data_IF_698292667087
#
_entry.id   IF_698292667087
#
_cell.length_a   1.000
_cell.length_b   1.000
_cell.length_c   1.000
_cell.angle_alpha   90.00
_cell.angle_beta   90.00
_cell.angle_gamma   90.00
#
_symmetry.space_group_name_H-M   'P 1'
#
loop_
_entity.id
_entity.type
_entity.pdbx_description
1 polymer ?
#
# COMPACT_ATOMS: atom_id res chain seq x y z
N UNK A 1 -26.48 -73.06 -52.36
CA UNK A 1 -26.95 -71.55 -51.45
C UNK A 1 -26.29 -71.65 -50.67
N UNK A 2 -25.29 -70.23 -50.82
CA UNK A 2 -24.20 -69.74 -49.17
C UNK A 2 -24.23 -68.75 -49.29
N UNK A 3 -24.84 -68.49 -48.25
CA UNK A 3 -25.12 -66.87 -47.62
C UNK A 3 -23.58 -66.82 -46.60
N UNK A 4 -23.72 -65.36 -47.35
CA UNK A 4 -22.64 -64.63 -46.36
C UNK A 4 -22.72 -63.36 -45.69
N UNK A 5 -22.26 -63.45 -44.30
CA UNK A 5 -23.01 -62.77 -43.29
C UNK A 5 -22.21 -61.38 -43.43
N UNK A 6 -22.51 -60.32 -43.67
CA UNK A 6 -22.53 -58.90 -43.56
C UNK A 6 -22.33 -58.69 -41.63
N UNK A 7 -20.67 -58.00 -41.67
CA UNK A 7 -20.68 -57.66 -40.39
C UNK A 7 -20.51 -56.06 -40.50
N UNK A 8 -21.37 -55.05 -39.56
CA UNK A 8 -21.40 -54.02 -39.77
C UNK A 8 -20.42 -53.21 -38.89
N UNK A 9 -19.39 -52.75 -38.64
CA UNK A 9 -18.79 -52.27 -37.50
C UNK A 9 -19.01 -50.61 -37.08
N UNK A 10 -19.92 -50.47 -35.83
CA UNK A 10 -19.97 -49.12 -35.45
C UNK A 10 -18.84 -48.96 -34.69
N UNK A 11 -18.49 -47.65 -35.37
CA UNK A 11 -17.67 -46.19 -34.98
C UNK A 11 -17.90 -45.72 -33.72
N UNK A 12 -17.53 -45.96 -32.89
CA UNK A 12 -18.20 -45.04 -31.11
C UNK A 12 -16.93 -43.90 -31.54
N UNK A 13 -18.01 -42.42 -31.66
CA UNK A 13 -17.10 -41.61 -31.88
C UNK A 13 -17.38 -40.91 -30.26
N UNK A 14 -16.38 -40.93 -29.75
CA UNK A 14 -15.87 -40.12 -28.21
C UNK A 14 -15.99 -38.75 -28.61
N UNK A 15 -16.78 -37.93 -28.21
CA UNK A 15 -16.79 -36.68 -28.33
C UNK A 15 -16.15 -36.24 -26.64
N UNK A 16 -14.80 -35.94 -26.85
CA UNK A 16 -13.85 -35.23 -26.05
C UNK A 16 -14.39 -33.91 -25.87
N UNK A 17 -15.41 -33.49 -25.08
CA UNK A 17 -15.91 -32.15 -24.13
C UNK A 17 -14.67 -31.28 -23.68
N UNK A 18 -14.11 -30.02 -24.36
CA UNK A 18 -13.35 -29.38 -23.63
C UNK A 18 -13.63 -28.95 -22.31
N UNK A 19 -12.85 -29.26 -21.22
CA UNK A 19 -12.73 -28.75 -19.95
C UNK A 19 -12.44 -27.13 -20.59
N UNK A 20 -13.42 -26.83 -20.30
CA UNK A 20 -13.30 -24.91 -20.35
C UNK A 20 -12.39 -24.83 -19.02
N UNK A 21 -11.69 -23.76 -18.61
CA UNK A 21 -11.27 -23.12 -18.21
C UNK A 21 -12.38 -22.21 -17.25
N UNK A 22 -13.38 -22.52 -16.78
CA UNK A 22 -14.01 -21.84 -15.61
C UNK A 22 -12.97 -20.76 -15.33
N UNK A 23 -12.18 -19.24 -15.34
CA UNK A 23 -11.95 -18.42 -14.83
C UNK A 23 -12.67 -17.99 -13.65
N UNK A 24 -12.03 -18.75 -12.35
CA UNK A 24 -13.06 -18.17 -11.11
C UNK A 24 -13.00 -16.78 -11.24
N UNK A 25 -14.08 -16.25 -11.50
CA UNK A 25 -14.18 -14.81 -10.93
C UNK A 25 -14.27 -15.31 -9.97
N UNK A 26 -13.15 -14.24 -8.59
CA UNK A 26 -13.54 -14.22 -7.65
C UNK A 26 -14.15 -13.06 -6.84
N UNK A 27 -14.90 -13.68 -6.09
CA UNK A 27 -16.10 -11.53 -5.57
C UNK A 27 -15.07 -10.62 -5.65
N UNK A 28 -15.84 -10.12 -6.28
CA UNK A 28 -15.45 -8.19 -5.96
C UNK A 28 -15.25 -8.05 -4.84
N UNK A 29 -14.43 -7.40 -3.81
CA UNK A 29 -14.41 -6.88 -2.15
C UNK A 29 -14.78 -5.32 -2.24
N UNK A 30 -15.98 -5.36 -1.68
CA UNK A 30 -16.30 -4.18 -1.13
C UNK A 30 -16.34 -3.76 0.48
N UNK A 31 -15.91 -2.89 1.05
CA UNK A 31 -16.29 -2.48 2.54
C UNK A 31 -16.92 -2.81 3.37
N UNK A 32 -16.71 -3.72 4.36
CA UNK A 32 -18.25 -3.68 5.13
C UNK A 32 -18.32 -2.91 6.15
N UNK A 33 -17.10 -2.20 6.78
CA UNK A 33 -16.99 -1.28 8.27
C UNK A 33 -16.97 0.36 8.08
N UNK A 34 -17.61 0.78 8.81
CA UNK A 34 -17.34 1.94 8.76
C UNK A 34 -16.23 2.86 8.08
N UNK A 35 -16.48 3.61 6.72
CA UNK A 35 -15.11 4.54 6.54
C UNK A 35 -14.83 5.68 7.38
N UNK A 36 -13.87 6.00 7.72
CA UNK A 36 -13.74 7.25 8.32
C UNK A 36 -12.73 8.29 7.63
N UNK A 37 -11.97 7.59 6.38
CA UNK A 37 -10.94 8.25 5.87
C UNK A 37 -11.48 7.31 4.49
N UNK A 38 -11.54 8.07 3.29
CA UNK A 38 -11.13 7.15 2.45
C UNK A 38 -10.61 8.20 0.79
N UNK A 39 -9.46 7.07 0.69
CA UNK A 39 -7.95 7.34 0.29
C UNK A 39 -8.30 7.39 -1.50
N UNK A 40 -9.21 6.55 -1.68
CA UNK A 40 -9.16 5.80 -2.95
C UNK A 40 -9.71 6.94 -3.95
N UNK A 41 -9.00 6.92 -4.90
CA UNK A 41 -8.77 8.27 -5.97
C UNK A 41 -9.54 7.66 -7.08
N UNK A 42 -11.06 8.76 -7.21
CA UNK A 42 -11.99 8.82 -8.15
C UNK A 42 -11.45 8.57 -9.59
N UNK A 43 -12.24 7.76 -10.58
CA UNK A 43 -11.84 7.31 -11.70
C UNK A 43 -12.02 8.65 -12.91
N UNK A 44 -12.66 9.81 -12.28
CA UNK A 44 -12.76 11.01 -13.05
C UNK A 44 -11.52 12.08 -12.31
N UNK A 45 -10.63 11.91 -11.60
CA UNK A 45 -9.76 12.49 -11.07
C UNK A 45 -8.65 13.30 -11.78
N UNK A 46 -8.05 14.38 -11.51
CA UNK A 46 -7.11 14.79 -12.06
C UNK A 46 -5.72 15.03 -11.22
N UNK A 47 -4.55 14.75 -11.66
CA UNK A 47 -3.19 14.93 -11.00
C UNK A 47 -3.20 16.44 -9.85
N UNK A 48 -3.46 17.57 -10.85
CA UNK A 48 -4.03 18.59 -10.14
C UNK A 48 -4.67 19.03 -9.17
N UNK A 49 -5.50 18.17 -8.57
CA UNK A 49 -6.80 18.01 -7.67
C UNK A 49 -6.34 17.58 -6.48
N UNK A 50 -4.60 17.14 -6.64
CA UNK A 50 -3.99 16.81 -5.02
C UNK A 50 -3.36 18.03 -4.95
N UNK A 51 -3.38 19.23 -5.63
CA UNK A 51 -2.32 20.69 -5.12
C UNK A 51 -2.92 21.46 -4.51
N UNK A 52 -4.34 20.64 -4.63
CA UNK A 52 -5.54 22.06 -3.22
C UNK A 52 -5.97 21.17 -2.29
N UNK A 53 -6.36 21.67 -1.28
CA UNK A 53 -7.38 20.91 -0.50
C UNK A 53 -8.78 21.13 -0.89
N UNK A 54 -9.39 19.71 -0.98
CA UNK A 54 -10.65 19.15 -1.45
C UNK A 54 -10.84 20.14 -2.69
N UNK A 55 -9.18 19.80 -3.18
CA UNK A 55 -9.46 19.85 -4.88
C UNK A 55 -10.44 18.25 -6.03
N UNK A 56 -10.68 18.90 -6.70
CA UNK A 56 -11.93 18.11 -7.68
C UNK A 56 -13.01 18.01 -6.85
N UNK A 57 -12.91 18.72 -6.00
CA UNK A 57 -14.24 18.26 -4.74
C UNK A 57 -14.15 16.78 -3.96
N UNK A 58 -12.42 16.29 -4.18
CA UNK A 58 -12.85 15.01 -3.36
C UNK A 58 -11.19 14.12 -2.17
N UNK A 59 -10.52 15.84 -3.26
CA UNK A 59 -8.98 15.34 -2.88
C UNK A 59 -8.96 15.46 -0.91
N UNK A 60 -8.88 13.98 -0.43
CA UNK A 60 -8.77 13.98 0.81
C UNK A 60 -7.34 14.03 1.72
N UNK A 61 -6.04 14.11 0.66
CA UNK A 61 -4.49 14.50 1.38
C UNK A 61 -4.71 15.83 1.64
N UNK A 62 -3.56 16.32 2.54
CA UNK A 62 -2.96 17.34 2.48
C UNK A 62 -1.96 17.95 0.94
N UNK A 63 -2.55 19.25 0.86
CA UNK A 63 -1.59 19.45 0.19
C UNK A 63 -0.47 20.12 -0.09
N UNK A 64 0.31 20.45 1.21
CA UNK A 64 0.99 21.78 1.75
C UNK A 64 2.17 20.77 1.98
N UNK A 65 2.15 19.80 2.54
CA UNK A 65 3.31 19.50 3.29
C UNK A 65 3.71 17.89 3.13
N UNK A 66 5.02 17.31 3.62
CA UNK A 66 5.51 16.21 3.24
C UNK A 66 5.94 15.89 1.88
N UNK A 67 6.62 16.61 1.14
CA UNK A 67 7.05 16.41 -0.15
C UNK A 67 8.23 17.56 -0.39
N UNK A 68 8.68 17.76 -1.54
CA UNK A 68 9.91 18.96 -1.82
C UNK A 68 9.23 20.29 -1.94
N UNK A 69 10.22 20.94 -1.24
CA UNK A 69 9.94 22.12 -1.03
C UNK A 69 9.46 22.90 -2.26
N UNK A 70 9.75 23.04 -3.55
CA UNK A 70 9.50 23.39 -5.02
C UNK A 70 9.10 22.55 -5.76
N UNK A 71 8.36 22.00 -5.60
CA UNK A 71 7.35 20.82 -6.89
C UNK A 71 6.10 20.33 -5.97
N UNK A 72 4.84 20.43 -6.95
CA UNK A 72 3.58 19.94 -6.72
C UNK A 72 3.51 18.68 -6.73
N UNK A 73 2.40 18.19 -5.78
CA UNK A 73 1.81 17.15 -5.61
C UNK A 73 1.34 16.72 -7.37
N UNK A 74 0.99 16.98 -8.59
CA UNK A 74 0.71 17.01 -9.43
C UNK A 74 1.76 16.65 -10.66
N UNK A 75 2.95 17.23 -9.94
CA UNK A 75 4.73 16.23 -10.74
C UNK A 75 4.79 15.33 -10.00
N UNK A 76 4.32 14.96 -8.51
CA UNK A 76 5.14 13.97 -7.89
C UNK A 76 4.20 12.50 -8.70
N UNK A 77 2.82 12.81 -7.94
CA UNK A 77 1.99 12.00 -8.71
C UNK A 77 1.59 11.62 -9.98
N UNK A 78 1.33 10.13 -10.00
CA UNK A 78 0.80 9.58 -11.73
C UNK A 78 -0.37 8.65 -11.55
N UNK A 79 -1.19 8.47 -12.52
CA UNK A 79 -2.36 8.08 -12.34
C UNK A 79 -2.24 6.48 -13.36
N UNK A 80 -1.12 5.54 -12.88
CA UNK A 80 -0.60 4.66 -13.83
C UNK A 80 -2.21 4.04 -14.72
N UNK A 81 -1.91 3.79 -15.70
CA UNK A 81 -2.32 2.32 -16.03
C UNK A 81 -2.27 1.02 -15.89
N UNK A 82 -2.77 0.60 -14.93
CA UNK A 82 -2.48 -0.87 -14.34
C UNK A 82 -3.67 -1.99 -15.30
N UNK A 83 -2.76 -3.11 -15.58
CA UNK A 83 -3.52 -4.40 -16.08
C UNK A 83 -4.98 -4.41 -15.45
N UNK A 84 -4.65 -4.66 -14.16
CA UNK A 84 -5.92 -5.28 -12.86
C UNK A 84 -5.65 -3.72 -11.65
N UNK A 85 -6.67 -4.08 -11.29
CA UNK A 85 -7.10 -3.20 -10.41
C UNK A 85 -6.66 -3.74 -9.03
N UNK A 86 -6.74 -2.63 -7.94
CA UNK A 86 -6.30 -3.71 -6.41
C UNK A 86 -7.64 -4.01 -5.98
N UNK A 87 -7.79 -4.89 -5.07
CA UNK A 87 -9.03 -5.41 -4.52
C UNK A 87 -9.92 -4.57 -4.06
N UNK A 88 -9.56 -3.35 -3.04
CA UNK A 88 -10.44 -2.56 -3.10
C UNK A 88 -11.13 -1.62 -4.19
N UNK A 89 -9.66 -1.37 -5.15
CA UNK A 89 -10.13 -0.50 -6.11
C UNK A 89 -11.34 -1.19 -7.16
N UNK A 90 -11.88 -2.27 -7.27
CA UNK A 90 -12.46 -2.90 -8.01
C UNK A 90 -13.35 -2.63 -8.18
N UNK A 91 -14.41 -2.98 -6.84
CA UNK A 91 -15.78 -2.46 -6.15
C UNK A 91 -16.15 -1.09 -6.58
N UNK A 92 -15.19 -0.50 -5.72
CA UNK A 92 -15.63 1.19 -5.59
C UNK A 92 -15.46 1.88 -7.07
N UNK A 93 -14.89 1.41 -7.64
CA UNK A 93 -15.03 2.13 -9.28
C UNK A 93 -13.73 2.76 -9.19
N UNK A 94 -12.94 3.10 -8.40
CA UNK A 94 -11.40 4.02 -8.08
C UNK A 94 -10.27 3.16 -9.05
N UNK A 95 -9.16 4.14 -9.13
CA UNK A 95 -8.14 4.33 -9.99
C UNK A 95 -7.11 3.98 -9.42
N UNK A 96 -5.93 3.11 -9.30
CA UNK A 96 -4.74 3.97 -8.68
C UNK A 96 -3.83 5.19 -8.74
N UNK A 97 -3.21 5.02 -7.37
CA UNK A 97 -1.86 5.92 -7.77
C UNK A 97 -0.90 5.52 -7.61
N UNK A 98 0.32 6.38 -8.33
CA UNK A 98 1.57 6.41 -8.15
C UNK A 98 2.27 7.37 -7.72
N UNK A 99 3.10 7.14 -6.51
CA UNK A 99 3.58 8.48 -5.77
C UNK A 99 5.22 8.02 -6.31
N UNK A 100 6.08 9.32 -6.49
CA UNK A 100 7.18 9.16 -7.38
C UNK A 100 8.13 10.17 -6.38
N UNK A 101 9.46 9.87 -6.30
CA UNK A 101 10.53 10.55 -6.18
C UNK A 101 11.58 10.61 -6.92
N UNK A 102 12.00 12.13 -6.97
CA UNK A 102 13.07 11.89 -7.75
C UNK A 102 14.28 12.95 -6.59
N UNK A 103 15.45 13.76 -7.29
CA UNK A 103 16.41 14.31 -6.72
C UNK A 103 16.02 15.56 -6.31
N UNK A 104 14.62 16.21 -6.58
CA UNK A 104 13.93 17.38 -6.21
C UNK A 104 13.11 17.00 -4.80
N UNK A 105 13.37 15.86 -4.57
CA UNK A 105 12.41 15.29 -3.66
C UNK A 105 12.40 15.24 -1.89
N UNK A 106 12.97 16.58 -1.75
CA UNK A 106 13.72 17.33 -0.63
C UNK A 106 12.79 17.75 0.62
N UNK A 107 12.18 17.47 1.24
CA UNK A 107 11.43 18.15 2.59
C UNK A 107 12.27 18.88 3.19
N UNK A 108 11.76 20.56 3.50
CA UNK A 108 12.53 21.27 4.34
C UNK A 108 14.30 21.15 3.78
N UNK A 109 15.05 21.03 5.01
CA UNK A 109 16.64 20.91 4.85
C UNK A 109 16.56 19.12 4.99
N UNK A 110 15.82 18.36 4.85
CA UNK A 110 16.41 16.97 5.12
C UNK A 110 16.53 16.12 3.87
N UNK A 111 18.53 17.05 3.86
CA UNK A 111 19.09 16.57 2.10
C UNK A 111 19.09 14.95 2.18
N UNK A 112 19.56 14.30 3.18
CA UNK A 112 19.49 12.75 3.54
C UNK A 112 18.43 12.54 2.87
N UNK A 113 17.71 12.63 3.03
CA UNK A 113 16.20 11.91 2.33
C UNK A 113 15.84 12.22 1.09
N UNK A 114 14.71 11.27 0.59
CA UNK A 114 13.84 11.34 -0.75
C UNK A 114 12.30 11.35 -0.80
N UNK A 115 11.74 12.56 0.32
CA UNK A 115 10.15 12.17 0.30
C UNK A 115 9.14 12.24 -0.16
N UNK A 116 8.43 11.93 -0.28
CA UNK A 116 6.65 12.49 -0.75
C UNK A 116 5.69 11.68 -0.11
N UNK A 117 5.06 11.88 1.08
CA UNK A 117 4.23 11.17 1.88
C UNK A 117 2.80 11.95 1.81
N UNK A 118 1.78 11.40 1.36
CA UNK A 118 0.22 11.94 1.08
C UNK A 118 -0.29 11.66 2.93
N UNK A 119 -0.13 12.93 3.59
CA UNK A 119 -0.60 12.84 5.37
C UNK A 119 -2.33 12.83 4.62
N UNK A 120 -3.35 12.13 5.47
CA UNK A 120 -4.42 12.11 5.41
C UNK A 120 -4.97 13.50 5.49
N UNK A 121 -5.46 13.81 5.63
CA UNK A 121 -6.28 15.25 5.56
C UNK A 121 -7.29 14.82 6.49
N UNK A 122 -7.52 16.25 7.37
CA UNK A 122 -8.49 15.37 9.17
C UNK A 122 -8.39 14.54 10.11
N UNK A 123 -6.73 14.08 9.52
CA UNK A 123 -6.19 13.14 10.49
C UNK A 123 -5.27 14.38 11.69
N UNK A 124 -5.86 14.94 12.49
CA UNK A 124 -5.42 16.02 12.79
C UNK A 124 -3.93 15.43 13.79
N UNK A 125 -3.27 16.25 13.79
CA UNK A 125 -1.83 15.82 14.96
C UNK A 125 -2.43 15.36 16.60
N UNK A 126 -3.18 15.99 16.81
CA UNK A 126 -3.88 15.32 18.39
C UNK A 126 -5.50 15.57 17.90
N UNK A 127 -5.77 14.63 18.86
CA UNK A 127 -7.32 14.75 18.99
C UNK A 127 -8.01 13.38 17.70
N UNK A 128 -6.82 13.15 16.75
CA UNK A 128 -7.48 12.37 15.55
C UNK A 128 -8.91 11.23 15.90
N UNK A 129 -9.73 11.53 14.88
CA UNK A 129 -10.57 9.85 14.98
C UNK A 129 -9.53 8.48 14.67
N UNK A 130 -8.63 9.38 13.50
CA UNK A 130 -7.54 7.94 13.22
C UNK A 130 -6.89 7.03 14.58
N UNK A 131 -6.99 8.14 15.44
CA UNK A 131 -5.55 7.33 16.41
C UNK A 131 -6.52 7.40 17.73
N UNK A 132 -8.04 6.76 17.49
CA UNK A 132 -8.59 6.06 18.74
C UNK A 132 -9.86 5.07 18.56
N UNK A 133 -9.72 4.44 19.73
CA UNK A 133 -10.33 3.16 19.22
C UNK A 133 -9.80 1.79 18.64
N UNK A 134 -10.38 1.37 18.26
CA UNK A 134 -9.45 0.72 16.86
C UNK A 134 -9.83 0.99 15.39
N UNK A 135 -8.71 0.90 14.70
CA UNK A 135 -8.67 1.18 13.21
C UNK A 135 -7.56 0.43 12.47
N UNK A 136 -8.76 -0.35 11.17
CA UNK A 136 -7.88 -0.78 10.12
C UNK A 136 -7.42 0.01 9.07
N UNK A 137 -5.97 0.65 9.00
CA UNK A 137 -5.61 0.94 7.38
C UNK A 137 -5.88 -0.42 6.46
N UNK A 138 -6.06 0.04 5.65
CA UNK A 138 -6.10 -0.85 4.06
C UNK A 138 -5.38 -0.07 3.44
N UNK A 139 -4.65 -0.62 2.30
CA UNK A 139 -3.70 -0.38 1.32
C UNK A 139 -3.23 -1.39 0.11
N UNK A 140 -3.17 -1.23 -0.73
CA UNK A 140 -2.48 -2.19 -1.74
C UNK A 140 -1.50 -1.73 -2.73
N UNK A 141 -0.68 -2.50 -2.48
CA UNK A 141 0.24 -2.10 -3.74
C UNK A 141 1.11 -2.89 -4.92
N UNK A 142 1.78 -1.92 -5.73
CA UNK A 142 1.96 -2.74 -6.72
C UNK A 142 3.77 -2.34 -7.56
N UNK A 143 4.53 -2.78 -7.58
CA UNK A 143 5.92 -2.30 -8.11
C UNK A 143 5.82 -1.70 -9.25
N UNK A 144 6.42 -0.64 -9.52
CA UNK A 144 6.11 -0.03 -11.03
C UNK A 144 8.11 -0.53 -11.48
N UNK A 145 7.45 -1.47 -12.96
CA UNK A 145 8.86 -2.27 -13.25
C UNK A 145 9.48 -0.64 -14.06
N UNK A 146 8.85 0.64 -14.25
CA UNK A 146 9.70 1.64 -15.07
C UNK A 146 10.35 2.55 -14.03
N UNK A 147 10.53 2.24 -12.42
CA UNK A 147 10.25 3.23 -11.71
C UNK A 147 11.07 2.12 -10.72
N UNK A 148 11.63 1.02 -10.70
CA UNK A 148 11.92 0.12 -9.45
C UNK A 148 12.81 1.27 -8.07
N UNK A 149 11.95 0.70 -7.26
CA UNK A 149 12.94 0.96 -5.94
C UNK A 149 14.11 0.81 -5.79
N UNK A 150 15.65 1.20 -5.21
CA UNK A 150 16.33 0.78 -4.84
C UNK A 150 16.59 0.16 -3.85
N UNK A 151 16.85 -1.27 -3.80
CA UNK A 151 16.67 -2.32 -2.62
C UNK A 151 17.98 -2.27 -1.49
N UNK A 152 18.88 -1.58 -2.21
CA UNK A 152 20.16 -1.05 -1.14
C UNK A 152 19.94 -0.20 -0.18
N UNK A 153 18.69 1.19 -0.27
CA UNK A 153 18.10 2.00 0.64
C UNK A 153 17.02 0.99 1.12
N UNK A 154 16.79 1.68 2.84
CA UNK A 154 15.47 1.65 3.52
C UNK A 154 14.84 2.26 2.84
N UNK A 155 13.36 1.59 3.08
CA UNK A 155 12.20 2.86 2.65
C UNK A 155 11.34 2.69 3.80
N UNK A 156 10.39 3.92 3.85
CA UNK A 156 9.26 4.10 4.81
C UNK A 156 8.29 4.13 3.74
N UNK A 157 6.80 3.54 3.32
CA UNK A 157 6.15 3.41 2.63
C UNK A 157 4.68 3.71 3.11
N UNK A 158 4.13 3.48 4.50
CA UNK A 158 3.11 3.64 5.24
C UNK A 158 3.59 3.30 6.33
N UNK A 159 3.21 4.82 7.07
CA UNK A 159 3.45 4.85 8.40
C UNK A 159 2.47 6.09 9.66
N UNK A 160 2.81 6.19 10.31
CA UNK A 160 1.97 6.89 11.58
C UNK A 160 2.96 7.61 12.43
N UNK A 161 3.01 9.19 12.13
CA UNK A 161 3.78 9.82 12.60
C UNK A 161 3.09 10.26 13.86
N UNK A 162 4.06 9.79 15.01
CA UNK A 162 3.31 10.47 16.57
C UNK A 162 3.50 12.08 16.39
N UNK A 163 2.38 12.58 17.26
CA UNK A 163 2.19 13.78 17.46
C UNK A 163 3.22 14.66 17.74
N UNK A 164 4.12 14.37 18.42
CA UNK A 164 5.42 15.05 18.93
C UNK A 164 6.29 14.86 17.98
N UNK A 165 6.68 14.39 16.61
CA UNK A 165 7.50 14.08 15.18
C UNK A 165 7.82 13.45 16.12
N UNK A 166 8.53 12.56 17.37
CA UNK A 166 9.30 12.12 17.60
C UNK A 166 10.23 10.26 16.81
N UNK A 167 8.87 10.22 16.43
CA UNK A 167 9.13 9.03 15.68
C UNK A 167 7.51 8.39 14.46
N UNK A 168 7.45 7.26 14.93
CA UNK A 168 6.44 6.46 14.48
C UNK A 168 6.14 5.68 15.30
N UNK A 169 4.13 5.71 15.59
CA UNK A 169 3.52 4.26 15.86
C UNK A 169 3.86 2.72 15.29
N UNK A 170 3.47 2.82 13.71
CA UNK A 170 4.25 1.56 13.19
C UNK A 170 4.59 2.18 12.04
N UNK A 171 5.58 1.68 11.63
CA UNK A 171 6.13 1.47 9.92
C UNK A 171 6.40 0.45 8.96
N UNK A 172 5.62 0.73 7.99
CA UNK A 172 5.56 -0.59 6.61
C UNK A 172 6.84 0.07 5.89
N UNK A 173 7.97 -1.03 5.59
CA UNK A 173 9.02 -0.52 5.33
C UNK A 173 9.25 -1.48 3.74
N UNK A 174 10.22 -1.19 3.60
CA UNK A 174 11.03 -2.00 2.61
C UNK A 174 12.89 -1.94 2.37
N UNK A 175 13.09 -2.34 1.47
CA UNK A 175 14.84 -2.26 1.16
C UNK A 175 15.66 -3.12 2.60
N UNK A 176 16.55 -2.83 2.45
CA UNK A 176 17.66 -2.81 3.57
C UNK A 176 17.60 -1.72 4.43
N UNK A 177 17.61 -2.20 5.59
CA UNK A 177 17.00 -1.50 7.04
C UNK A 177 18.27 -1.49 7.20
N UNK A 178 18.75 -0.05 7.92
CA UNK A 178 19.93 0.42 8.34
C UNK A 178 19.95 0.11 9.88
N UNK A 179 21.56 -0.70 9.82
CA UNK A 179 21.56 -1.09 11.13
C UNK A 179 20.79 -2.91 11.31
N UNK A 180 20.34 -3.47 10.64
CA UNK A 180 19.62 -4.42 10.04
C UNK A 180 19.69 -5.82 9.48
N UNK A 181 20.46 -6.63 9.94
CA UNK A 181 20.06 -8.12 9.16
C UNK A 181 18.84 -8.29 7.96
N UNK A 182 18.52 -8.54 6.87
CA UNK A 182 17.74 -8.86 6.73
C UNK A 182 17.32 -9.21 5.27
N UNK A 183 16.47 -9.50 4.61
CA UNK A 183 15.83 -9.87 2.88
C UNK A 183 15.36 -8.43 2.48
N UNK A 184 16.10 -7.92 1.52
CA UNK A 184 16.05 -6.59 1.35
C UNK A 184 14.79 -6.74 0.35
N UNK A 185 14.02 -7.56 -0.63
CA UNK A 185 12.98 -7.71 -1.39
C UNK A 185 12.07 -8.26 -0.42
N UNK A 186 11.93 -8.00 0.82
CA UNK A 186 10.15 -7.78 1.58
C UNK A 186 10.15 -6.70 2.31
N UNK A 187 8.17 -6.53 2.01
CA UNK A 187 7.80 -5.69 2.33
C UNK A 187 7.43 -5.90 4.48
N UNK A 188 7.87 -5.13 5.15
CA UNK A 188 8.14 -5.29 6.72
C UNK A 188 7.16 -3.86 7.68
N UNK A 189 6.56 -4.84 8.50
CA UNK A 189 6.10 -4.27 9.02
C UNK A 189 6.48 -4.31 10.31
N UNK A 190 7.03 -2.98 10.80
CA UNK A 190 7.70 -2.50 12.03
C UNK A 190 6.99 -1.50 13.28
N UNK A 191 8.11 -1.68 14.48
CA UNK A 191 6.64 -0.77 15.66
C UNK A 191 7.67 0.57 15.90
N UNK A 192 7.36 1.15 16.68
CA UNK A 192 7.79 2.01 17.35
C UNK A 192 9.15 1.95 17.59
N UNK A 193 9.87 0.75 18.05
CA UNK A 193 11.20 1.31 18.45
C UNK A 193 12.08 0.04 17.24
N UNK A 194 11.38 0.20 16.02
CA UNK A 194 11.78 -0.82 14.67
C UNK A 194 12.17 -2.14 15.05
N UNK A 195 11.34 -2.93 16.20
CA UNK A 195 11.52 -4.08 15.71
C UNK A 195 10.52 -4.43 14.78
N UNK A 196 11.00 -5.53 13.56
CA UNK A 196 10.33 -6.50 13.05
C UNK A 196 9.04 -7.07 13.54
N UNK A 197 7.66 -6.96 12.91
CA UNK A 197 6.46 -7.74 13.82
C UNK A 197 5.94 -8.77 12.45
N UNK A 198 6.23 -8.18 10.97
CA UNK A 198 5.81 -9.84 10.37
C UNK A 198 6.52 -8.94 8.76
N UNK A 199 6.71 -9.81 7.97
CA UNK A 199 7.02 -9.70 6.78
C UNK A 199 6.50 -10.34 5.14
N UNK A 200 6.69 -10.25 4.23
CA UNK A 200 6.57 -10.80 3.38
C UNK A 200 7.30 -10.30 1.85
N UNK A 201 7.82 -11.62 1.29
CA UNK A 201 8.75 -11.28 -0.14
C UNK A 201 7.85 -10.08 -1.12
N UNK A 202 8.25 -9.48 -1.80
CA UNK A 202 7.93 -8.17 -2.78
C UNK A 202 7.60 -9.27 -4.02
N UNK A 203 6.11 -9.08 -4.93
CA UNK A 203 5.76 -9.86 -5.81
C UNK A 203 5.82 -8.75 -6.92
N UNK A 204 6.35 -9.38 -8.18
CA UNK A 204 6.26 -8.24 -9.43
C UNK A 204 5.16 -8.58 -10.16
N UNK A 205 4.70 -8.05 -10.70
CA UNK A 205 3.49 -8.09 -11.58
C UNK A 205 1.93 -8.46 -10.99
N UNK A 206 1.91 -8.19 -9.75
CA UNK A 206 1.00 -8.68 -8.92
C UNK A 206 0.44 -7.90 -7.59
N UNK A 207 -0.69 -7.08 -7.37
CA UNK A 207 -0.97 -6.44 -6.30
C UNK A 207 -0.88 -7.38 -4.89
N UNK A 208 -0.17 -6.83 -4.20
CA UNK A 208 -0.31 -7.21 -2.82
C UNK A 208 -1.10 -6.23 -1.67
N UNK A 209 -2.02 -6.84 -1.26
CA UNK A 209 -3.23 -6.19 -0.35
C UNK A 209 -2.84 -6.20 1.05
N UNK A 210 -3.02 -5.26 1.60
CA UNK A 210 -2.29 -5.35 3.60
C UNK A 210 -3.58 -4.43 4.02
N UNK A 211 -3.75 -4.94 5.41
CA UNK A 211 -4.37 -4.13 6.53
C UNK A 211 -3.42 -4.15 7.14
N UNK A 212 -3.82 -2.95 8.15
CA UNK A 212 -2.82 -3.22 9.40
C UNK A 212 -4.10 -2.83 10.59
N UNK A 213 -4.44 -3.39 11.65
CA UNK A 213 -5.17 -2.75 12.41
C UNK A 213 -4.28 -2.38 13.68
N UNK A 214 -4.70 -1.28 14.09
CA UNK A 214 -4.27 -0.65 15.38
C UNK A 214 -5.45 -0.68 16.54
N UNK A 215 -4.91 -1.68 17.84
CA UNK A 215 -5.96 -1.16 18.66
C UNK A 215 -5.69 -0.39 19.77
N UNK A 216 -6.20 0.80 19.74
CA UNK A 216 -5.39 1.83 20.54
C UNK A 216 -5.68 1.81 21.98
N UNK A 217 -6.59 1.12 22.58
CA UNK A 217 -7.30 0.64 23.70
C UNK A 217 -6.54 -0.51 24.38
N UNK A 218 -5.98 -1.24 23.46
CA UNK A 218 -5.51 -2.80 23.62
C UNK A 218 -4.11 -2.67 23.49
N UNK A 219 -3.68 -1.63 23.23
CA UNK A 219 -2.39 -1.54 22.65
C UNK A 219 -1.88 -2.53 22.05
N UNK A 220 -2.31 -2.93 20.39
CA UNK A 220 -2.01 -4.26 19.86
C UNK A 220 -2.45 -3.90 18.56
N UNK A 221 -1.26 -4.45 17.54
CA UNK A 221 -0.95 -4.07 15.75
C UNK A 221 -1.51 -5.62 15.85
N UNK A 222 -2.04 -5.88 14.29
CA UNK A 222 -2.70 -6.82 13.82
C UNK A 222 -2.26 -6.86 12.00
N UNK A 223 -1.35 -7.49 11.50
CA UNK A 223 -1.42 -7.46 10.03
C UNK A 223 -2.58 -8.65 9.11
N UNK A 224 -2.79 -7.66 8.15
CA UNK A 224 -3.38 -9.02 7.19
C UNK A 224 -2.76 -8.91 5.68
N UNK A 225 -3.05 -9.59 4.98
CA UNK A 225 -2.62 -9.72 3.57
C UNK A 225 -2.99 -10.58 2.49
N UNK A 226 -2.79 -10.44 1.48
CA UNK A 226 -3.67 -11.14 0.41
C UNK A 226 -2.72 -11.09 -0.78
N UNK A 227 -2.78 -11.61 -2.02
CA UNK A 227 -2.17 -11.23 -3.11
C UNK A 227 -3.07 -11.17 -4.59
N UNK A 228 -3.19 -10.53 -5.33
CA UNK A 228 -3.96 -10.24 -6.40
C UNK A 228 -5.56 -10.03 -6.30
N UNK A 229 -6.79 -10.66 -6.56
CA UNK A 229 -7.89 -10.27 -5.76
C UNK A 229 -8.41 -10.97 -4.49
N UNK A 230 -7.30 -12.06 -4.17
CA UNK A 230 -7.63 -12.73 -2.77
C UNK A 230 -8.72 -12.00 -1.94
N UNK A 231 -9.34 -12.68 -1.23
CA UNK A 231 -9.40 -11.60 0.07
C UNK A 231 -8.62 -11.96 1.16
N UNK A 232 -8.28 -10.66 1.91
CA UNK A 232 -7.28 -10.50 2.95
C UNK A 232 -7.22 -11.57 3.94
N UNK A 233 -6.31 -12.21 4.20
CA UNK A 233 -6.19 -13.01 5.65
C UNK A 233 -5.20 -12.39 6.61
N UNK A 234 -5.58 -12.80 8.17
CA UNK A 234 -5.25 -12.29 9.40
C UNK A 234 -3.45 -13.53 8.94
N UNK A 235 -2.23 -12.57 8.62
CA UNK A 235 -1.01 -12.51 8.56
C UNK A 235 -0.52 -12.85 10.07
N UNK A 236 -0.88 -11.89 11.40
CA UNK A 236 -0.38 -12.15 12.18
C UNK A 236 -1.45 -12.62 13.19
N UNK A 237 -1.39 -12.69 14.43
CA UNK A 237 -2.34 -12.42 16.02
C UNK A 237 -2.09 -11.16 16.31
N UNK A 238 -2.71 -10.36 17.13
CA UNK A 238 -2.59 -9.73 17.72
C UNK A 238 -1.49 -9.07 18.53
N UNK A 239 -0.67 -8.61 18.04
CA UNK A 239 0.41 -8.25 18.71
C UNK A 239 0.70 -7.34 19.45
N UNK A 240 1.10 -7.48 20.98
CA UNK A 240 0.65 -6.54 21.98
C UNK A 240 2.22 -4.90 21.66
N UNK A 241 1.82 -3.56 21.40
CA UNK A 241 3.06 -2.81 20.92
C UNK A 241 1.98 -1.64 21.61
N UNK A 242 3.19 -0.84 21.96
CA UNK A 242 2.74 0.37 22.66
C UNK A 242 2.62 1.78 21.45
N UNK A 243 1.19 2.45 21.42
CA UNK A 243 0.51 2.57 20.19
C UNK A 243 0.36 4.66 20.78
N UNK A 244 0.59 4.49 21.91
CA UNK A 244 0.66 5.76 22.43
C UNK A 244 1.17 6.94 21.51
N UNK A 245 0.92 8.32 21.73
CA UNK A 245 1.87 9.88 21.06
C UNK A 245 0.47 9.94 19.79
N UNK A 246 -0.74 9.69 19.78
CA UNK A 246 -1.35 10.42 18.56
C UNK A 246 -0.72 10.47 17.34
N UNK A 247 -1.14 11.13 16.33
CA UNK A 247 -0.21 11.41 15.58
C UNK A 247 -1.51 11.24 14.35
N UNK A 248 -0.32 11.18 13.16
CA UNK A 248 -1.21 11.05 11.43
C UNK A 248 -0.68 10.09 10.91
N UNK A 249 -1.23 9.06 10.03
CA UNK A 249 -1.52 8.87 9.04
C UNK A 249 -0.49 9.05 7.15
N UNK A 250 0.48 8.40 6.96
CA UNK A 250 0.49 8.80 5.60
C UNK A 250 0.92 7.55 5.26
N UNK A 251 0.69 7.77 3.35
CA UNK A 251 1.51 7.18 2.96
C UNK A 251 1.90 7.56 1.49
N UNK A 252 3.20 6.38 1.29
CA UNK A 252 3.97 7.34 -0.27
C UNK A 252 5.45 6.41 0.20
N UNK A 253 6.70 7.65 -0.29
CA UNK A 253 7.88 6.98 -0.62
C UNK A 253 8.72 8.10 0.56
N UNK A 254 9.66 7.78 1.47
CA UNK A 254 10.19 8.25 2.26
C UNK A 254 11.73 7.15 2.19
N UNK A 255 12.70 7.40 0.87
CA UNK A 255 13.94 6.73 0.99
C UNK A 255 15.23 7.48 1.57
N UNK A 256 15.23 6.77 2.55
CA UNK A 256 16.69 7.05 3.67
C UNK A 256 18.10 6.72 2.82
N UNK A 257 18.78 7.06 3.13
CA UNK A 257 20.55 7.66 2.59
C UNK A 257 21.13 6.32 2.79
N UNK A 258 22.55 6.22 2.18
CA UNK A 258 23.06 5.04 2.74
C UNK A 258 24.48 5.69 3.15
N UNK A 259 25.39 4.93 3.95
CA UNK A 259 26.50 5.19 3.90
C UNK A 259 27.10 6.49 5.63
N UNK A 260 26.16 6.89 6.04
CA UNK A 260 25.68 7.62 7.00
C UNK A 260 24.84 7.38 8.63
N UNK A 261 25.58 7.89 9.78
CA UNK A 261 24.36 7.66 11.12
C UNK A 261 23.40 8.86 11.07
N UNK A 262 23.83 10.21 10.36
CA UNK A 262 22.64 11.64 10.23
C UNK A 262 22.15 10.80 8.88
N UNK A 263 21.25 10.03 9.14
CA UNK A 263 20.49 9.88 7.81
C UNK A 263 19.51 10.99 7.20
N UNK A 264 19.16 12.19 8.08
CA UNK A 264 18.25 13.03 7.77
C UNK A 264 19.21 14.17 7.25
N UNK A 265 20.31 14.33 7.05
CA UNK A 265 21.03 15.47 7.02
C UNK A 265 22.26 15.44 5.67
N UNK A 266 22.35 14.23 5.67
CA UNK A 266 23.75 13.26 4.69
C UNK A 266 23.98 12.15 4.21
N UNK A 267 24.79 11.53 3.50
CA UNK A 267 24.79 10.12 2.87
C UNK A 267 24.47 10.20 1.28
N UNK A 268 24.51 8.91 1.24
CA UNK A 268 24.55 9.15 -0.03
C UNK A 268 23.27 8.34 -0.87
N UNK A 269 23.07 9.28 -2.21
CA UNK A 269 22.13 8.77 -2.72
C UNK A 269 22.44 8.92 -4.14
N UNK A 270 22.00 8.14 -5.06
CA UNK A 270 21.86 7.92 -6.20
C UNK A 270 21.68 9.69 -6.98
N UNK A 271 22.18 9.87 -7.80
CA UNK A 271 21.87 11.04 -9.39
C UNK A 271 20.62 10.02 -9.78
N UNK A 272 20.30 11.24 -10.47
CA UNK A 272 18.88 11.31 -11.54
C UNK A 272 18.00 10.19 -11.07
N UNK A 273 17.87 10.18 -9.60
CA UNK A 273 16.66 9.53 -9.16
C UNK A 273 15.25 9.72 -10.10
N UNK A 274 14.30 8.20 -10.19
CA UNK A 274 13.23 8.43 -10.60
C UNK A 274 12.69 7.08 -10.39
N UNK A 275 12.12 6.94 -8.89
CA UNK A 275 11.58 5.74 -7.77
C UNK A 275 9.92 5.99 -8.45
N UNK A 276 9.44 4.88 -8.10
CA UNK A 276 7.89 4.85 -7.93
C UNK A 276 7.37 3.77 -7.43
N UNK A 277 6.06 4.38 -6.43
CA UNK A 277 5.22 3.12 -6.03
C UNK A 277 3.75 3.05 -5.99
N UNK A 278 3.07 2.12 -6.65
CA UNK A 278 1.81 2.50 -7.14
C UNK A 278 0.68 1.88 -5.83
N UNK A 279 -0.06 2.64 -5.14
CA UNK A 279 -0.60 2.68 -4.46
C UNK A 279 -2.28 2.13 -4.66
N UNK A 280 -3.37 1.23 -4.28
CA UNK A 280 -4.83 1.26 -4.74
C UNK A 280 -5.12 1.45 -3.32
N UNK A 281 -6.86 1.24 -3.54
CA UNK A 281 -7.58 0.76 -2.16
C UNK A 281 -7.12 1.08 -1.06
N UNK A 282 -6.83 2.54 -0.87
CA UNK A 282 -5.98 3.03 0.33
C UNK A 282 -7.48 3.23 0.98
N UNK A 283 -7.83 3.62 2.27
CA UNK A 283 -9.30 3.58 3.37
C UNK A 283 -8.29 2.85 4.65
N UNK A 284 -9.39 4.05 5.94
CA UNK A 284 -9.00 3.82 7.00
C UNK A 284 -10.85 3.38 7.48
N UNK A 285 -10.90 2.58 7.96
CA UNK A 285 -11.80 1.78 8.98
C UNK A 285 -12.35 1.86 10.35
N UNK A 286 -13.16 1.82 10.82
CA UNK A 286 -13.92 1.74 12.07
C UNK A 286 -13.68 -0.03 12.41
N UNK A 287 -12.86 0.08 13.29
CA UNK A 287 -13.09 -1.37 13.63
C UNK A 287 -13.13 -1.96 15.58
N UNK A 288 -13.99 -0.85 15.77
CA UNK A 288 -14.22 -0.68 17.26
C UNK A 288 -15.00 -2.28 17.80
N UNK A 289 -16.03 -2.95 16.44
CA UNK A 289 -17.14 -4.25 16.71
C UNK A 289 -16.24 -5.36 16.28
N UNK A 290 -14.76 -5.45 15.95
CA UNK A 290 -14.04 -6.20 15.48
C UNK A 290 -14.48 -6.65 14.14
N UNK A 291 -14.70 -5.21 13.51
CA UNK A 291 -15.20 -5.42 12.01
C UNK A 291 -14.02 -5.29 10.83
N UNK A 292 -13.40 -5.81 10.44
CA UNK A 292 -12.28 -5.66 9.14
C UNK A 292 -12.85 -6.45 7.73
N UNK A 293 -12.65 -5.34 6.65
CA UNK A 293 -13.04 -5.71 5.62
C UNK A 293 -12.33 -6.17 5.15
N UNK A 294 -12.65 -7.82 4.47
CA UNK A 294 -11.52 -8.95 3.70
C UNK A 294 -11.72 -9.19 2.42
#
# INVERSE_FOLDING_TARGET
>A
MRTAAVITFLASVVSATPFGQRSLVLPRASETCPVVFDGRVPANASLTDFDTANGGGWNPYNPGFVKGNNISWSEILKLPKTKTKSRFDAEAGTIPLEVTISDESIFMKQLGFRRAGLQFNKDSNEGSPGSKGVKTLHFSIQQDDKRPLNLSHEYLNVWHEKADFSGNQFQFQAGQLIGQNGTAATWKLLDQDFKLLWETPMLKKVWQNFAITLNYEKNTIQAYYSKGCKPLKAATQPIARNLTGQGQFQIGILKKPTGTDDVANSGFQEANLNEGLIYGGIFLEDSADGCVSL
#
